data_IF_388508253692
#
_entry.id   IF_388508253692
#
_cell.length_a   1.000
_cell.length_b   1.000
_cell.length_c   1.000
_cell.angle_alpha   90.00
_cell.angle_beta   90.00
_cell.angle_gamma   90.00
#
_symmetry.space_group_name_H-M   'P 1'
#
loop_
_entity.id
_entity.type
_entity.pdbx_description
1 polymer ?
#
# COMPACT_ATOMS: atom_id res chain seq x y z
N UNK A 1 3.05 23.85 0.02
CA UNK A 1 2.76 22.02 -0.42
C UNK A 1 2.06 21.30 -0.05
N UNK A 2 1.52 20.26 -0.51
CA UNK A 2 0.77 19.06 0.41
C UNK A 2 1.30 18.20 0.66
N UNK A 3 0.76 17.16 1.73
CA UNK A 3 1.21 15.88 2.21
C UNK A 3 1.30 14.82 1.13
N UNK A 4 0.69 15.12 0.43
CA UNK A 4 0.65 14.40 -0.54
C UNK A 4 1.77 14.00 -1.34
N UNK A 5 2.16 15.73 -1.63
CA UNK A 5 3.61 15.86 -2.30
C UNK A 5 4.50 15.39 -1.72
N UNK A 6 4.62 15.85 -0.53
CA UNK A 6 5.68 15.30 0.46
C UNK A 6 5.83 13.84 1.11
N UNK A 7 4.98 13.20 0.75
CA UNK A 7 5.05 11.70 0.97
C UNK A 7 5.60 11.27 -0.27
N UNK A 8 4.80 11.56 -1.16
CA UNK A 8 5.42 11.16 -2.67
C UNK A 8 7.34 11.34 -2.44
N UNK A 9 7.53 12.54 -2.66
CA UNK A 9 8.95 13.31 -2.40
C UNK A 9 9.68 11.95 -1.33
N UNK A 10 9.46 11.87 -0.13
CA UNK A 10 10.12 10.63 0.63
C UNK A 10 9.84 9.53 0.24
N UNK A 11 9.03 8.87 -0.46
CA UNK A 11 8.99 7.32 -0.95
C UNK A 11 9.78 7.60 -2.43
N UNK A 12 10.03 8.34 -2.90
CA UNK A 12 11.07 8.63 -4.19
C UNK A 12 12.74 8.40 -3.68
N UNK A 13 12.79 9.21 -2.44
CA UNK A 13 14.19 9.43 -2.04
C UNK A 13 14.73 8.01 -1.45
N UNK A 14 13.96 6.87 -1.11
CA UNK A 14 14.37 5.60 -0.88
C UNK A 14 14.11 4.86 -1.80
N UNK A 15 13.13 4.57 -2.65
CA UNK A 15 12.66 4.45 -3.74
C UNK A 15 13.44 4.26 -5.47
N UNK A 16 14.69 4.72 -5.54
CA UNK A 16 15.05 5.06 -6.47
C UNK A 16 15.37 4.48 -7.60
N UNK A 17 14.94 3.41 -7.54
CA UNK A 17 14.98 2.13 -8.89
C UNK A 17 13.29 1.62 -8.54
N UNK A 18 13.17 0.61 -9.69
CA UNK A 18 11.77 -0.28 -9.31
C UNK A 18 12.30 -1.41 -8.86
N UNK A 19 11.84 -1.87 -7.74
CA UNK A 19 12.11 -2.86 -7.13
C UNK A 19 11.11 -2.57 -5.77
N UNK A 20 11.43 -3.83 -4.71
CA UNK A 20 10.39 -3.56 -2.90
C UNK A 20 11.21 -3.28 -2.20
N UNK A 21 11.29 -2.14 -1.21
CA UNK A 21 12.42 -1.27 -0.75
C UNK A 21 12.14 -1.58 0.73
N UNK A 22 12.83 -2.32 1.36
CA UNK A 22 12.55 -2.65 2.83
C UNK A 22 13.46 -1.06 3.72
N UNK A 23 12.46 -0.53 4.69
CA UNK A 23 13.04 0.74 5.29
C UNK A 23 13.32 0.67 6.96
N UNK A 24 13.76 1.40 7.73
CA UNK A 24 14.40 1.54 9.01
C UNK A 24 12.69 1.13 9.49
N UNK A 25 11.50 1.09 9.37
CA UNK A 25 10.90 0.44 10.08
C UNK A 25 10.58 -0.88 9.43
N UNK A 26 10.75 -1.92 10.46
CA UNK A 26 10.99 -3.39 9.96
C UNK A 26 9.40 -3.38 9.47
N UNK A 27 7.80 -3.21 9.67
CA UNK A 27 6.93 -3.75 9.27
C UNK A 27 6.44 -2.85 7.67
N UNK A 28 7.33 -1.54 7.18
CA UNK A 28 6.87 -1.02 6.45
C UNK A 28 7.98 -1.22 5.18
N UNK A 29 7.30 -1.58 3.80
CA UNK A 29 8.13 -1.95 2.66
C UNK A 29 7.49 -0.80 1.84
N UNK A 30 8.61 -0.47 0.58
CA UNK A 30 8.14 0.62 -0.51
C UNK A 30 8.01 0.00 -1.61
N UNK A 31 7.23 0.08 -2.85
CA UNK A 31 7.22 -0.69 -4.00
C UNK A 31 7.05 0.74 -5.22
N UNK A 32 8.05 0.53 -5.89
CA UNK A 32 8.28 1.21 -7.20
C UNK A 32 8.32 0.65 -8.64
N UNK A 33 7.66 1.01 -9.29
CA UNK A 33 7.20 0.31 -10.68
C UNK A 33 6.89 1.61 -12.03
N UNK A 34 7.82 1.13 -13.00
CA UNK A 34 7.49 2.17 -13.79
C UNK A 34 6.39 1.75 -15.14
N UNK A 35 6.07 0.46 -14.75
CA UNK A 35 5.50 -0.15 -16.53
C UNK A 35 3.96 -0.79 -15.36
N UNK A 36 2.85 -0.56 -16.68
CA UNK A 36 1.87 -1.51 -15.91
C UNK A 36 2.44 -2.60 -15.99
N UNK A 37 1.52 -3.48 -15.30
CA UNK A 37 1.83 -4.77 -15.31
C UNK A 37 0.73 -5.89 -15.23
N UNK A 38 0.77 -7.20 -15.78
CA UNK A 38 -0.23 -7.93 -16.00
C UNK A 38 -0.85 -8.47 -14.80
N UNK A 39 -2.29 -8.77 -14.88
CA UNK A 39 -2.99 -9.40 -13.51
C UNK A 39 -1.83 -10.85 -13.04
N UNK A 40 -1.61 -10.42 -11.52
CA UNK A 40 -1.10 -11.58 -10.66
C UNK A 40 -1.93 -12.08 -9.90
N UNK A 41 -2.08 -13.39 -9.57
CA UNK A 41 -2.15 -13.98 -8.60
C UNK A 41 -0.70 -13.48 -7.04
N UNK A 42 -1.83 -12.73 -5.98
CA UNK A 42 -1.22 -12.69 -4.93
C UNK A 42 -2.13 -13.13 -3.43
N UNK A 43 -1.55 -12.69 -2.35
CA UNK A 43 -2.35 -13.08 -1.20
C UNK A 43 -2.16 -11.45 -0.19
N UNK A 44 -2.68 -11.39 0.28
CA UNK A 44 -3.08 -9.57 0.65
C UNK A 44 -2.80 -10.54 2.37
N UNK A 45 -1.64 -10.03 3.41
CA UNK A 45 -2.01 -10.23 4.64
C UNK A 45 -1.99 -8.80 5.43
N UNK A 46 -2.90 -9.28 6.51
CA UNK A 46 -3.17 -8.08 7.62
C UNK A 46 -1.97 -6.64 7.41
N UNK A 47 -2.89 -6.01 6.89
CA UNK A 47 -2.07 -4.43 6.58
C UNK A 47 -2.52 -3.67 6.11
N UNK A 48 -1.81 -2.91 5.40
CA UNK A 48 -2.40 -1.63 4.92
C UNK A 48 -1.60 -1.35 4.10
N UNK A 49 -2.07 -0.41 2.61
CA UNK A 49 -1.94 -0.57 1.62
C UNK A 49 -1.86 0.88 1.14
N UNK A 50 -1.03 1.61 1.01
CA UNK A 50 -0.97 3.13 0.23
C UNK A 50 -1.04 2.84 -1.27
N UNK A 51 -1.73 3.42 -1.64
CA UNK A 51 -0.78 3.95 -3.53
C UNK A 51 -0.68 4.87 -3.48
N UNK A 52 0.95 5.85 -3.20
CA UNK A 52 0.96 7.22 -2.94
C UNK A 52 1.05 7.66 -4.47
N UNK A 53 1.38 7.48 -5.62
CA UNK A 53 1.42 7.23 -6.65
C UNK A 53 0.63 6.55 -7.94
N UNK A 54 0.31 6.84 -8.71
CA UNK A 54 0.06 5.83 -10.24
C UNK A 54 -1.32 5.38 -9.90
N UNK A 55 -1.65 4.05 -10.24
CA UNK A 55 -3.04 3.11 -10.21
C UNK A 55 -2.63 1.75 -10.27
N UNK A 56 -3.60 1.33 -8.81
CA UNK A 56 -3.72 -0.59 -9.16
C UNK A 56 -4.86 -0.60 -9.37
N UNK A 57 -4.80 -2.25 -9.53
CA UNK A 57 -6.04 -2.67 -9.53
C UNK A 57 -6.08 -3.73 -8.72
N UNK A 58 -7.27 -4.20 -7.70
CA UNK A 58 -7.07 -4.94 -7.05
C UNK A 58 -8.81 -6.14 -7.21
N UNK A 59 -8.87 -7.29 -7.79
CA UNK A 59 -9.53 -8.23 -7.70
C UNK A 59 -9.93 -9.41 -6.52
N UNK A 60 -10.88 -9.27 -5.78
CA UNK A 60 -11.63 -10.20 -4.73
C UNK A 60 -13.12 -10.61 -4.77
N UNK A 61 -12.32 -11.93 -5.79
CA UNK A 61 -13.68 -12.54 -6.41
C UNK A 61 -14.22 -12.17 -7.36
N UNK A 62 -15.62 -11.53 -7.63
CA UNK A 62 -15.90 -11.14 -8.55
C UNK A 62 -15.94 -9.48 -8.43
N UNK A 63 -15.38 -8.80 -7.20
CA UNK A 63 -15.12 -7.52 -6.63
C UNK A 63 -13.88 -6.83 -7.10
N UNK A 64 -14.45 -5.61 -7.62
CA UNK A 64 -13.11 -5.22 -8.38
C UNK A 64 -12.76 -3.80 -7.75
N UNK A 65 -11.66 -3.10 -7.18
CA UNK A 65 -11.24 -2.16 -6.53
C UNK A 65 -10.33 -1.50 -7.12
N UNK A 66 -10.37 -0.49 -7.97
CA UNK A 66 -9.39 0.53 -8.17
C UNK A 66 -8.98 1.65 -7.49
N UNK A 67 -7.28 2.05 -7.07
CA UNK A 67 -6.79 2.42 -6.30
C UNK A 67 -6.01 3.77 -6.79
N UNK A 68 -5.97 4.66 -6.27
CA UNK A 68 -5.38 5.69 -7.49
C UNK A 68 -4.77 6.53 -6.39
N UNK A 69 -4.06 7.63 -6.79
CA UNK A 69 -3.18 8.62 -5.57
C UNK A 69 -3.77 9.07 -4.77
N UNK A 70 -2.97 8.27 -3.45
CA UNK A 70 -3.39 8.81 -1.55
C UNK A 70 -4.98 7.56 -1.15
N UNK A 71 -4.95 6.75 -2.22
CA UNK A 71 -5.92 6.13 -1.74
C UNK A 71 -5.62 4.55 -0.71
N UNK A 72 -6.12 4.30 -0.35
CA UNK A 72 -5.98 3.52 0.55
C UNK A 72 -6.62 2.04 0.70
N UNK A 73 -5.81 0.55 1.15
CA UNK A 73 -6.19 -0.42 1.43
C UNK A 73 -6.21 -1.13 2.60
N UNK A 74 -6.96 -1.55 3.29
CA UNK A 74 -6.89 -2.24 4.54
C UNK A 74 -7.62 -3.80 4.14
N UNK A 75 -6.41 -4.95 4.63
CA UNK A 75 -6.55 -6.18 4.17
C UNK A 75 -6.34 -6.39 6.16
N UNK A 76 -7.86 -7.64 6.85
CA UNK A 76 -7.73 -7.33 8.35
C UNK A 76 -7.68 -9.08 8.41
N UNK A 77 -7.36 -9.94 7.20
CA UNK A 77 -7.06 -10.92 7.04
C UNK A 77 -6.07 -11.93 5.84
N UNK A 78 -5.73 -13.01 5.96
CA UNK A 78 -5.08 -13.09 4.78
C UNK A 78 -6.06 -13.16 3.28
N UNK A 79 -6.06 -12.78 1.98
CA UNK A 79 -7.07 -12.15 0.96
C UNK A 79 -6.59 -12.87 -0.29
N UNK A 80 -6.82 -13.34 -0.73
CA UNK A 80 -6.06 -14.79 -2.15
C UNK A 80 -6.64 -13.55 -3.51
N UNK A 81 -6.42 -12.57 -3.73
CA UNK A 81 -6.16 -11.46 -4.77
C UNK A 81 -5.68 -11.61 -5.67
N UNK A 82 -6.54 -10.63 -6.78
CA UNK A 82 -5.64 -10.73 -8.41
C UNK A 82 -5.01 -9.13 -8.67
N UNK A 83 -4.18 -8.64 -8.47
CA UNK A 83 -3.59 -7.47 -8.36
C UNK A 83 -2.65 -6.82 -9.65
N UNK A 84 -2.95 -5.91 -10.64
CA UNK A 84 -1.92 -5.42 -11.24
C UNK A 84 -2.08 -3.91 -11.20
N UNK A 85 -0.90 -3.48 -11.78
CA UNK A 85 -0.34 -1.79 -11.78
C UNK A 85 -0.83 -1.70 -13.18
N UNK A 86 -2.22 -0.84 -12.99
CA UNK A 86 -2.54 0.12 -14.22
C UNK A 86 -2.76 1.58 -14.17
N UNK A 87 -1.43 2.00 -13.78
CA UNK A 87 -0.90 3.80 -14.53
C UNK A 87 0.39 3.77 -13.61
N UNK A 88 1.48 3.97 -14.51
CA UNK A 88 2.87 3.91 -14.32
C UNK A 88 3.62 4.39 -15.88
N UNK A 89 4.47 5.32 -15.14
CA UNK A 89 5.53 5.38 -16.58
C UNK A 89 7.01 5.77 -15.49
N UNK A 90 7.45 6.31 -16.45
CA UNK A 90 9.11 6.53 -16.03
C UNK A 90 9.16 7.92 -15.44
N UNK A 91 8.53 8.36 -15.99
CA UNK A 91 8.62 9.76 -15.64
C UNK A 91 7.66 10.19 -14.03
N UNK A 92 6.32 8.93 -14.34
CA UNK A 92 5.39 8.98 -13.04
C UNK A 92 5.42 7.69 -12.57
N UNK A 93 6.05 7.11 -12.22
CA UNK A 93 6.77 5.75 -11.70
C UNK A 93 4.47 5.20 -10.74
N UNK A 94 4.80 4.17 -10.42
CA UNK A 94 3.89 3.83 -9.64
C UNK A 94 4.94 3.28 -8.38
N UNK A 95 4.15 4.23 -7.35
CA UNK A 95 4.60 4.39 -5.90
C UNK A 95 3.43 3.85 -4.84
N UNK A 96 3.68 2.77 -4.11
CA UNK A 96 3.17 1.86 -3.13
C UNK A 96 4.09 1.82 -1.68
N UNK A 97 3.05 2.46 -0.42
CA UNK A 97 3.57 2.07 0.91
C UNK A 97 2.53 0.69 1.25
N UNK A 98 3.72 -0.27 1.92
CA UNK A 98 2.88 -1.16 2.48
C UNK A 98 3.10 -1.33 4.11
N UNK A 99 2.48 -1.46 4.81
CA UNK A 99 2.40 -1.20 6.52
C UNK A 99 1.67 -2.48 6.85
N UNK A 100 2.92 -3.86 7.34
CA UNK A 100 2.38 -5.36 7.53
C UNK A 100 2.17 -4.35 9.10
N UNK A 101 0.92 -5.19 9.77
CA UNK A 101 0.35 -5.66 10.68
C UNK A 101 0.54 -6.96 11.51
N UNK A 102 1.04 -6.77 12.90
CA UNK A 102 0.70 -8.25 13.43
C UNK A 102 -0.39 -7.93 14.34
N UNK A 103 -1.15 -9.01 14.54
CA UNK A 103 -2.78 -9.22 15.12
C UNK A 103 -2.20 -9.02 16.59
N UNK A 104 -1.32 -9.41 16.99
CA UNK A 104 -0.18 -9.27 18.74
C UNK A 104 -0.51 -7.72 19.01
N UNK A 105 0.37 -6.98 17.76
CA UNK A 105 0.55 -5.71 18.11
C UNK A 105 -0.65 -5.05 17.71
N UNK A 106 -1.62 -4.80 16.94
CA UNK A 106 -2.96 -4.84 16.34
C UNK A 106 -3.98 -4.32 18.02
N UNK A 107 -3.64 -5.63 18.14
CA UNK A 107 -4.58 -5.88 19.83
C UNK A 107 -3.89 -4.95 20.98
N UNK A 108 -2.74 -4.82 21.38
CA UNK A 108 -2.09 -3.66 21.87
C UNK A 108 -2.28 -2.70 21.81
N UNK A 109 -2.50 -2.15 20.50
CA UNK A 109 -3.01 -0.94 20.28
C UNK A 109 -4.70 -0.43 20.30
N UNK A 110 -5.45 -1.52 20.13
CA UNK A 110 -7.15 -1.43 20.11
C UNK A 110 -7.06 -1.57 21.74
N UNK A 111 -6.15 -2.04 22.40
CA UNK A 111 -6.22 -2.15 23.85
C UNK A 111 -6.17 -0.70 24.65
N UNK A 112 -5.30 -0.03 23.75
CA UNK A 112 -4.79 1.16 24.70
C UNK A 112 -5.76 2.07 24.14
N UNK A 113 -6.84 2.33 22.92
CA UNK A 113 -7.63 3.06 22.69
C UNK A 113 -8.28 3.71 23.80
N UNK A 114 -9.17 5.21 23.75
CA UNK A 114 -10.24 5.29 24.63
C UNK A 114 -11.38 5.07 23.72
N UNK A 115 -12.16 4.05 23.71
CA UNK A 115 -13.36 3.93 22.93
C UNK A 115 -14.28 4.78 23.47
N UNK A 116 -14.16 5.45 24.78
CA UNK A 116 -15.35 6.32 24.98
C UNK A 116 -15.63 7.46 24.33
N UNK A 117 -14.63 7.95 23.65
CA UNK A 117 -14.41 9.42 22.99
C UNK A 117 -14.97 9.38 21.68
N UNK A 118 -14.82 8.14 20.89
CA UNK A 118 -15.23 7.87 19.82
C UNK A 118 -16.34 7.11 19.53
N UNK A 119 -17.31 7.04 20.15
CA UNK A 119 -18.74 6.08 20.20
C UNK A 119 -19.91 7.08 21.13
#
# INVERSE_FOLDING_TARGET
MSNKQTLTESVLAVATQDGIFNTQIAALTLVRRSNVSEPMPCVYGLGLGVTVQGGKRVTLGEDIYDYADGQTLVASVDVPVVSHITSASVQRPFLGLHLSLDSKVLGQAVANMDFNEQY
#
